data_IF_608958160273
#
_entry.id   IF_608958160273
#
_cell.length_a   1.000
_cell.length_b   1.000
_cell.length_c   1.000
_cell.angle_alpha   90.00
_cell.angle_beta   90.00
_cell.angle_gamma   90.00
#
_symmetry.space_group_name_H-M   'P 1'
#
loop_
_entity.id
_entity.type
_entity.pdbx_description
1 polymer ?
#
# COMPACT_ATOMS: atom_id res chain seq x y z
N UNK A 1 10.00 -0.96 1.64
CA UNK A 1 10.82 0.19 2.15
C UNK A 1 9.72 0.89 3.11
N UNK A 2 10.65 1.96 4.11
CA UNK A 2 9.82 2.47 5.19
C UNK A 2 9.09 3.57 4.69
N UNK A 3 7.87 3.82 4.58
CA UNK A 3 7.44 5.56 4.27
C UNK A 3 7.44 5.17 2.54
N UNK A 4 7.24 4.23 1.61
CA UNK A 4 7.43 4.45 0.38
C UNK A 4 6.30 4.53 -0.16
N UNK A 5 4.90 4.69 0.43
CA UNK A 5 3.76 5.07 -0.20
C UNK A 5 3.77 6.74 -0.09
N UNK A 6 4.01 6.93 0.93
CA UNK A 6 4.16 8.81 1.22
C UNK A 6 5.15 9.18 0.57
N UNK A 7 6.27 8.66 0.14
CA UNK A 7 6.84 9.02 -0.65
C UNK A 7 6.43 8.98 -1.95
N UNK A 8 5.60 8.23 -2.53
CA UNK A 8 4.59 8.24 -4.02
C UNK A 8 3.95 9.04 -3.98
N UNK A 9 2.91 9.27 -2.79
CA UNK A 9 2.10 10.08 -2.66
C UNK A 9 2.33 11.78 -2.37
N UNK A 10 3.50 12.25 -1.93
CA UNK A 10 3.99 13.34 -1.54
C UNK A 10 5.69 13.71 -1.75
N UNK A 11 5.80 13.49 -3.12
CA UNK A 11 7.69 13.32 -3.30
C UNK A 11 8.34 14.62 -3.56
N UNK A 12 7.28 15.57 -3.11
CA UNK A 12 7.97 16.79 -3.09
C UNK A 12 8.59 16.82 -1.41
N UNK A 13 8.12 16.02 -0.33
CA UNK A 13 8.56 16.08 1.06
C UNK A 13 9.86 15.15 1.07
N UNK A 14 10.92 16.41 1.89
CA UNK A 14 12.21 15.28 2.09
C UNK A 14 11.57 13.95 2.77
N UNK A 15 12.61 12.89 3.17
CA UNK A 15 13.08 11.61 3.27
C UNK A 15 13.05 11.85 4.88
N UNK A 16 13.64 12.72 5.60
CA UNK A 16 13.81 12.88 6.40
C UNK A 16 12.26 13.51 7.51
N UNK A 17 11.64 13.94 6.87
CA UNK A 17 10.51 14.29 7.05
C UNK A 17 8.99 13.27 6.57
N UNK A 18 9.16 12.35 6.15
CA UNK A 18 8.12 11.18 6.09
C UNK A 18 7.68 10.86 7.55
N UNK A 19 8.81 10.56 8.42
CA UNK A 19 8.14 9.97 9.48
C UNK A 19 6.92 10.14 10.39
N UNK A 20 7.18 12.33 10.05
CA UNK A 20 6.32 13.19 10.62
C UNK A 20 4.86 13.37 9.68
N UNK A 21 5.35 12.60 8.55
CA UNK A 21 4.15 12.73 7.60
C UNK A 21 3.42 11.23 7.60
N UNK A 22 4.17 10.50 7.98
CA UNK A 22 3.36 8.88 8.46
C UNK A 22 2.46 9.19 9.64
N UNK A 23 2.55 10.01 10.28
CA UNK A 23 1.59 10.29 11.36
C UNK A 23 0.61 10.66 11.26
N UNK A 24 0.44 11.32 10.33
CA UNK A 24 -0.84 12.50 10.30
C UNK A 24 -1.47 11.04 8.90
N UNK A 25 -0.70 10.56 8.13
CA UNK A 25 -1.69 10.13 7.14
C UNK A 25 -1.86 8.36 7.53
N UNK A 26 -1.22 8.16 8.76
CA UNK A 26 -1.20 6.56 8.74
C UNK A 26 -2.58 6.19 8.87
N UNK A 27 -3.69 6.77 9.45
CA UNK A 27 -4.96 6.16 9.52
C UNK A 27 -6.06 6.02 8.42
N UNK A 28 -5.29 6.41 7.21
CA UNK A 28 -6.01 6.97 5.83
C UNK A 28 -4.87 5.86 4.99
N UNK A 29 -4.46 5.33 5.57
CA UNK A 29 -3.72 4.11 4.56
C UNK A 29 -3.57 2.79 4.81
N UNK A 30 -3.34 1.34 3.92
CA UNK A 30 -3.84 0.22 4.31
C UNK A 30 -2.63 -0.06 5.27
N UNK A 31 -3.34 -0.90 6.10
CA UNK A 31 -2.14 -1.99 7.01
C UNK A 31 -1.00 -1.98 6.30
N UNK A 32 0.37 -1.79 6.77
CA UNK A 32 1.95 -2.13 5.98
C UNK A 32 2.06 -3.65 6.37
N UNK A 33 2.57 -4.39 5.54
CA UNK A 33 3.09 -5.37 5.57
C UNK A 33 3.89 -5.66 6.51
N UNK A 34 4.30 -6.72 6.98
CA UNK A 34 5.58 -6.99 8.30
C UNK A 34 7.09 -7.59 7.53
N UNK A 35 7.02 -7.44 6.12
CA UNK A 35 8.16 -7.97 5.96
C UNK A 35 7.82 -7.79 4.26
N UNK A 36 9.14 -7.45 3.27
CA UNK A 36 8.85 -7.92 2.29
C UNK A 36 8.93 -9.35 1.04
N UNK A 37 8.75 -10.04 2.25
CA UNK A 37 8.13 -11.64 2.10
C UNK A 37 6.82 -11.80 1.87
N UNK A 38 6.61 -11.19 3.28
CA UNK A 38 4.75 -10.89 3.42
C UNK A 38 4.06 -10.20 1.85
N UNK A 39 4.99 -8.96 1.72
CA UNK A 39 4.07 -8.69 -0.01
C UNK A 39 4.25 -9.18 -1.03
N UNK A 40 5.15 -10.14 -1.09
CA UNK A 40 5.65 -11.14 -2.06
C UNK A 40 4.71 -12.22 -2.26
N UNK A 41 3.95 -12.75 -1.15
CA UNK A 41 3.18 -13.68 -0.52
C UNK A 41 1.80 -13.27 -1.21
N UNK A 42 1.75 -11.94 -1.02
CA UNK A 42 0.66 -11.49 -1.81
C UNK A 42 0.35 -11.24 -3.52
N UNK A 43 1.53 -10.41 -3.75
CA UNK A 43 1.69 -9.93 -5.69
C UNK A 43 2.18 -11.17 -6.48
N UNK A 44 2.68 -11.91 -5.25
CA UNK A 44 3.42 -13.67 -7.10
C UNK A 44 1.94 -14.07 -7.43
N UNK A 45 0.95 -14.69 -6.38
CA UNK A 45 -0.10 -15.37 -6.35
C UNK A 45 -1.11 -14.34 -7.66
N UNK A 46 -1.24 -13.23 -6.79
CA UNK A 46 -2.04 -11.91 -7.43
C UNK A 46 -1.56 -12.22 -9.18
N UNK A 47 -0.15 -12.07 -9.03
CA UNK A 47 -0.11 -11.96 -11.01
C UNK A 47 -0.49 -13.04 -11.27
N UNK A 48 -0.08 -14.50 -10.67
CA UNK A 48 -0.61 -15.75 -11.25
C UNK A 48 -1.72 -15.81 -11.92
N UNK A 49 -2.65 -15.46 -11.31
CA UNK A 49 -3.98 -15.33 -11.55
C UNK A 49 -4.53 -14.29 -12.19
N UNK A 50 -4.00 -12.82 -12.48
CA UNK A 50 -4.31 -12.11 -13.37
C UNK A 50 -3.84 -12.31 -14.65
N UNK A 51 -3.03 -13.54 -14.68
CA UNK A 51 -2.48 -13.99 -16.25
C UNK A 51 -3.37 -14.76 -16.93
N UNK A 52 -4.68 -15.26 -16.25
CA UNK A 52 -5.48 -15.75 -16.53
C UNK A 52 -7.35 -15.17 -16.79
N UNK A 53 -7.09 -14.38 -15.57
CA UNK A 53 -8.49 -13.72 -15.09
C UNK A 53 -7.91 -11.91 -14.96
N UNK A 54 -7.73 -11.32 -15.88
CA UNK A 54 -7.59 -9.84 -15.89
C UNK A 54 -8.25 -8.88 -15.22
N UNK A 55 -9.32 -9.29 -14.73
CA UNK A 55 -9.75 -8.90 -14.08
C UNK A 55 -9.91 -8.48 -12.07
N UNK A 56 -9.01 -9.66 -12.11
CA UNK A 56 -9.00 -10.37 -10.13
C UNK A 56 -8.04 -8.60 -9.98
N UNK A 57 -8.32 -8.51 -9.16
CA UNK A 57 -7.26 -7.76 -7.96
C UNK A 57 -7.24 -8.21 -6.57
N UNK A 58 -6.77 -7.70 -6.08
CA UNK A 58 -6.27 -7.97 -4.74
C UNK A 58 -7.14 -6.72 -3.84
N UNK A 59 -8.38 -6.99 -2.98
CA UNK A 59 -9.28 -5.81 -2.44
C UNK A 59 -8.40 -5.58 -1.11
N UNK A 60 -7.91 -4.62 -0.84
CA UNK A 60 -7.06 -4.16 0.32
C UNK A 60 -8.19 -3.49 1.03
N UNK A 61 -8.33 -3.46 2.36
CA UNK A 61 -9.04 -2.67 3.67
C UNK A 61 -8.49 -1.45 3.10
N UNK A 62 -9.47 -0.35 2.72
CA UNK A 62 -8.87 1.31 2.81
C UNK A 62 -9.87 1.67 3.90
N UNK A 63 -9.35 2.60 4.83
CA UNK A 63 -9.98 3.36 5.57
C UNK A 63 -11.14 4.41 4.58
N UNK A 64 -11.95 4.15 5.16
CA UNK A 64 -13.13 4.73 5.04
C UNK A 64 -13.60 4.79 3.36
N UNK A 65 -14.10 3.37 3.17
CA UNK A 65 -15.21 3.44 2.52
C UNK A 65 -16.57 3.88 3.02
N UNK A 66 -16.77 5.01 2.22
CA UNK A 66 -17.99 5.43 2.57
C UNK A 66 -18.91 4.68 1.61
N UNK A 67 -20.03 3.60 1.50
CA UNK A 67 -20.55 2.85 0.69
C UNK A 67 -20.81 3.97 -0.39
N UNK A 68 -20.78 3.50 -1.83
CA UNK A 68 -21.70 4.57 -2.66
C UNK A 68 -22.55 3.32 -3.17
#
# INVERSE_FOLDING_TARGET
>A
MNYHVEHHMFPTIPFHALPSLHEVVKMDMPPPYRSSLAAYAEIIPALVRQARAPSYHVARPAPGRAEA
#
